data_IF_201135322029
#
_entry.id   IF_201135322029
#
_cell.length_a   1.000
_cell.length_b   1.000
_cell.length_c   1.000
_cell.angle_alpha   90.00
_cell.angle_beta   90.00
_cell.angle_gamma   90.00
#
_symmetry.space_group_name_H-M   'P 1'
#
loop_
_entity.id
_entity.type
_entity.pdbx_description
1 polymer ?
#
# COMPACT_ATOMS: atom_id res chain seq x y z
N UNK A 1 -6.77 9.57 4.09
CA UNK A 1 -7.82 8.76 3.29
C UNK A 1 -7.26 8.62 2.12
N UNK A 2 -6.80 9.63 0.80
CA UNK A 2 -6.60 9.33 -0.53
C UNK A 2 -5.55 8.13 -0.71
N UNK A 3 -4.50 8.00 -0.73
CA UNK A 3 -3.40 6.96 0.45
C UNK A 3 -4.28 5.62 -0.05
N UNK A 4 -5.19 5.27 0.90
CA UNK A 4 -6.54 4.08 0.87
C UNK A 4 -6.86 3.87 -0.31
N UNK A 5 -7.88 4.59 -1.02
CA UNK A 5 -8.61 4.51 -2.09
C UNK A 5 -7.35 4.68 -3.48
N UNK A 6 -6.11 4.92 -3.40
CA UNK A 6 -5.38 4.87 -4.32
C UNK A 6 -4.83 3.81 -4.24
N UNK A 7 -4.82 2.86 -3.50
CA UNK A 7 -4.25 0.87 -2.95
C UNK A 7 -2.89 1.10 -2.51
N UNK A 8 -2.43 2.60 -1.87
CA UNK A 8 -1.44 2.63 -1.16
C UNK A 8 -0.63 1.80 0.15
N UNK A 9 -2.43 2.22 1.02
CA UNK A 9 -1.95 0.96 2.32
C UNK A 9 -2.94 0.46 2.23
N UNK A 10 -2.04 -0.89 2.71
CA UNK A 10 -2.47 -2.30 2.51
C UNK A 10 -2.49 -2.85 3.59
N UNK A 11 -4.11 -3.04 3.75
CA UNK A 11 -4.38 -3.55 4.85
C UNK A 11 -3.79 -5.03 5.01
N UNK A 12 -4.16 -5.99 5.97
CA UNK A 12 -3.07 -6.83 6.34
C UNK A 12 -4.43 -8.08 6.19
N UNK A 13 -5.92 -7.47 6.19
CA UNK A 13 -6.95 -8.51 6.68
C UNK A 13 -8.38 -8.12 5.96
N UNK A 14 -9.49 -8.67 5.69
CA UNK A 14 -10.33 -8.29 5.33
C UNK A 14 -11.58 -7.82 6.35
N UNK A 15 -10.88 -7.56 7.78
CA UNK A 15 -11.58 -6.91 8.55
C UNK A 15 -11.20 -5.58 8.52
N UNK A 16 -9.27 -5.53 8.75
CA UNK A 16 -9.03 -4.30 8.84
C UNK A 16 -9.48 -3.57 7.51
N UNK A 17 -9.55 -3.87 6.19
CA UNK A 17 -10.24 -3.11 4.96
C UNK A 17 -11.34 -2.67 4.91
N UNK A 18 -12.44 -3.61 5.48
CA UNK A 18 -13.62 -3.34 5.83
C UNK A 18 -14.19 -1.89 6.83
N UNK A 19 -13.31 -2.35 7.95
CA UNK A 19 -12.96 -0.70 8.61
C UNK A 19 -12.54 0.69 8.43
N UNK A 20 -11.65 0.38 7.40
CA UNK A 20 -11.08 1.56 7.33
C UNK A 20 -12.24 1.98 6.14
N UNK A 21 -12.65 1.03 5.39
CA UNK A 21 -13.47 1.55 4.16
C UNK A 21 -14.81 2.24 4.75
N UNK A 22 -15.64 1.79 5.72
CA UNK A 22 -16.41 2.28 6.55
C UNK A 22 -16.26 3.74 7.02
N UNK A 23 -14.39 3.92 7.65
CA UNK A 23 -14.34 5.09 8.14
C UNK A 23 -14.51 5.62 7.18
N UNK A 24 -14.25 5.94 5.84
CA UNK A 24 -14.09 6.17 4.41
C UNK A 24 -15.01 6.88 4.28
N UNK A 25 -16.08 5.71 4.03
CA UNK A 25 -17.77 5.58 3.55
C UNK A 25 -18.28 6.99 4.31
N UNK A 26 -17.90 6.99 5.88
CA UNK A 26 -18.48 7.90 6.83
C UNK A 26 -18.30 9.26 6.30
N UNK A 27 -16.73 9.49 6.40
CA UNK A 27 -16.30 10.59 6.14
C UNK A 27 -16.64 11.32 4.74
N UNK A 28 -16.91 10.24 3.61
CA UNK A 28 -16.90 11.17 2.46
C UNK A 28 -18.33 10.91 1.90
N UNK A 29 -19.23 9.81 1.87
CA UNK A 29 -20.77 10.08 1.94
C UNK A 29 -21.54 10.22 3.04
N UNK A 30 -20.91 10.53 3.99
CA UNK A 30 -21.93 10.71 5.04
C UNK A 30 -22.85 9.74 5.70
N UNK A 31 -23.98 10.26 6.49
CA UNK A 31 -24.40 9.35 7.47
C UNK A 31 -25.46 8.24 6.92
N UNK A 32 -25.72 9.19 6.18
CA UNK A 32 -27.38 8.14 5.02
C UNK A 32 -26.67 7.47 3.97
N UNK A 33 -25.54 7.48 4.04
CA UNK A 33 -24.99 6.74 2.73
C UNK A 33 -25.50 4.99 3.34
N UNK A 34 -26.11 3.92 2.15
CA UNK A 34 -26.37 3.05 2.15
C UNK A 34 -25.70 1.83 0.96
N UNK A 35 -24.99 1.32 1.42
CA UNK A 35 -23.74 0.50 0.89
C UNK A 35 -24.85 -0.50 0.05
N UNK A 36 -24.47 -0.57 -1.38
CA UNK A 36 -24.76 -1.66 -2.39
C UNK A 36 -24.01 -1.97 -3.11
N UNK A 37 -24.00 -3.02 -3.70
CA UNK A 37 -22.69 -3.80 -5.06
C UNK A 37 -22.47 -2.48 -5.88
N UNK A 38 -23.19 -1.64 -5.71
CA UNK A 38 -22.80 -0.83 -7.20
C UNK A 38 -22.25 0.25 -7.04
N UNK A 39 -22.46 0.71 -5.97
CA UNK A 39 -22.32 2.61 -5.99
C UNK A 39 -20.87 1.97 -4.10
N UNK A 40 -20.04 0.95 -4.57
CA UNK A 40 -18.60 0.92 -3.64
C UNK A 40 -17.28 1.63 -4.43
N UNK A 41 -17.41 2.03 -5.92
CA UNK A 41 -16.22 2.99 -6.09
C UNK A 41 -16.75 4.23 -5.13
N UNK A 42 -15.32 4.50 -5.05
CA UNK A 42 -14.47 5.77 -4.11
C UNK A 42 -14.79 5.17 -2.07
N UNK A 43 -15.33 4.23 -2.17
CA UNK A 43 -15.50 3.59 -0.40
C UNK A 43 -13.82 2.82 -0.89
N UNK A 44 -13.86 1.60 -1.55
CA UNK A 44 -12.50 0.66 -1.24
C UNK A 44 -11.70 1.03 -2.94
N UNK A 45 -10.49 0.44 -2.16
CA UNK A 45 -9.53 0.67 -3.37
C UNK A 45 -9.65 -0.12 -4.66
N UNK A 46 -10.00 0.37 -6.01
CA UNK A 46 -10.23 -0.41 -7.17
C UNK A 46 -9.51 -2.14 -6.61
N UNK A 47 -8.40 -2.30 -6.43
CA UNK A 47 -7.91 -3.45 -6.51
C UNK A 47 -8.99 -4.76 -5.38
N UNK A 48 -9.59 -4.13 -4.31
CA UNK A 48 -9.96 -5.11 -3.45
C UNK A 48 -11.95 -5.35 -4.60
N UNK A 49 -12.08 -4.26 -5.61
CA UNK A 49 -12.89 -4.43 -6.00
C UNK A 49 -13.35 -5.32 -7.14
N UNK A 50 -11.95 -5.68 -7.19
CA UNK A 50 -11.48 -6.32 -8.67
C UNK A 50 -11.13 -8.03 -8.10
N UNK A 51 -10.74 -8.15 -6.75
CA UNK A 51 -10.55 -9.09 -6.38
C UNK A 51 -11.18 -9.63 -5.31
N UNK A 52 -12.30 -9.37 -5.18
CA UNK A 52 -13.99 -9.54 -4.10
C UNK A 52 -15.22 -9.53 -4.40
N UNK A 53 -15.88 -10.39 -3.96
CA UNK A 53 -17.92 -10.56 -4.43
C UNK A 53 -18.03 -9.56 -3.96
N UNK A 54 -18.74 -8.24 -4.41
CA UNK A 54 -19.13 -6.24 -4.15
C UNK A 54 -19.82 -7.00 -3.38
N UNK A 55 -21.23 -8.20 -3.63
CA UNK A 55 -21.93 -8.04 -2.55
C UNK A 55 -21.97 -8.37 -1.05
N UNK A 56 -20.98 -8.90 -1.04
CA UNK A 56 -20.21 -9.56 0.35
C UNK A 56 -19.84 -8.27 1.15
N UNK A 57 -18.90 -7.65 0.07
CA UNK A 57 -18.06 -6.25 0.10
C UNK A 57 -18.92 -5.22 1.01
N UNK A 58 -20.18 -5.41 0.28
CA UNK A 58 -21.71 -4.35 0.86
C UNK A 58 -22.28 -4.76 2.24
N UNK A 59 -22.14 -5.85 2.14
CA UNK A 59 -23.29 -6.67 3.47
C UNK A 59 -22.04 -6.01 4.45
N UNK A 60 -20.77 -6.75 4.53
CA UNK A 60 -19.80 -6.56 5.54
C UNK A 60 -19.31 -5.20 5.67
N UNK A 61 -19.83 -4.10 4.89
CA UNK A 61 -19.52 -2.60 5.15
C UNK A 61 -20.73 -2.15 5.86
N UNK A 62 -21.93 -2.47 5.43
CA UNK A 62 -23.21 -2.18 6.28
C UNK A 62 -23.07 -2.66 7.72
N UNK A 63 -22.79 -4.25 8.37
CA UNK A 63 -22.46 -4.24 9.22
C UNK A 63 -21.28 -3.67 10.31
N UNK A 64 -20.18 -3.02 9.69
CA UNK A 64 -19.34 -2.03 10.00
C UNK A 64 -19.91 -0.98 10.48
N UNK A 65 -20.43 0.01 9.07
CA UNK A 65 -21.25 1.04 9.60
C UNK A 65 -22.05 1.67 10.46
N UNK A 66 -22.92 0.42 11.29
CA UNK A 66 -23.69 0.06 12.19
C UNK A 66 -23.02 0.22 13.57
N UNK A 67 -21.48 -0.33 13.39
CA UNK A 67 -20.74 -0.11 14.45
C UNK A 67 -20.36 1.30 14.68
N UNK A 68 -20.31 2.00 13.85
CA UNK A 68 -20.23 2.90 13.77
C UNK A 68 -20.65 4.40 13.78
N UNK A 69 -22.02 4.06 14.19
CA UNK A 69 -23.24 4.98 14.19
C UNK A 69 -23.42 5.94 15.43
N UNK A 70 -22.86 5.66 16.33
CA UNK A 70 -22.49 6.17 17.55
C UNK A 70 -21.30 7.65 17.45
N UNK A 71 -20.03 7.04 16.89
CA UNK A 71 -18.77 7.41 16.43
C UNK A 71 -18.80 9.01 15.69
N UNK A 72 -18.47 9.98 16.11
CA UNK A 72 -18.16 11.12 15.58
C UNK A 72 -17.08 11.51 14.86
N UNK A 73 -16.59 12.39 13.88
CA UNK A 73 -16.09 12.58 12.88
C UNK A 73 -14.40 12.38 13.49
N UNK A 74 -14.21 13.27 14.61
CA UNK A 74 -13.05 13.06 15.29
C UNK A 74 -12.66 11.79 15.85
N UNK A 75 -13.59 11.32 15.99
CA UNK A 75 -13.46 9.83 16.35
C UNK A 75 -12.86 8.99 15.64
N UNK A 76 -13.92 8.91 14.43
CA UNK A 76 -13.69 8.25 13.07
C UNK A 76 -12.56 8.43 12.53
N UNK A 77 -11.67 9.96 12.55
CA UNK A 77 -10.10 10.54 11.87
C UNK A 77 -9.10 9.76 12.93
N UNK A 78 -9.18 9.95 14.21
CA UNK A 78 -8.30 9.10 15.28
C UNK A 78 -8.25 7.25 15.50
N UNK A 79 -9.46 7.01 14.97
CA UNK A 79 -9.40 5.72 14.89
C UNK A 79 -9.01 5.16 13.31
N UNK A 80 -8.57 5.54 12.50
CA UNK A 80 -8.55 5.92 10.83
C UNK A 80 -6.76 5.74 11.14
N UNK A 81 -6.34 6.57 11.55
CA UNK A 81 -5.06 7.57 12.12
C UNK A 81 -4.19 6.33 12.98
N UNK A 82 -5.09 5.49 13.86
CA UNK A 82 -4.80 4.85 14.54
C UNK A 82 -4.09 3.51 13.56
N UNK A 83 -5.03 3.14 12.99
CA UNK A 83 -5.49 2.11 12.45
C UNK A 83 -4.19 1.78 10.78
N UNK A 84 -3.82 3.09 10.12
CA UNK A 84 -3.37 3.38 9.33
C UNK A 84 -1.36 3.22 9.52
N UNK A 85 -1.36 4.02 10.90
CA UNK A 85 -0.08 3.46 11.15
C UNK A 85 0.08 2.32 11.20
N UNK A 86 -0.33 1.27 11.95
CA UNK A 86 -0.52 -0.25 12.06
C UNK A 86 -0.08 -0.66 10.66
N UNK A 87 -0.47 -0.34 9.84
CA UNK A 87 0.26 -0.82 8.40
C UNK A 87 1.54 -0.62 7.50
N UNK A 88 2.23 -1.47 7.15
CA UNK A 88 3.91 -1.30 6.71
C UNK A 88 3.88 -0.56 6.22
N UNK A 89 2.91 -0.08 4.96
CA UNK A 89 2.98 0.59 4.12
C UNK A 89 2.66 2.35 4.49
N UNK A 90 1.98 2.00 5.72
CA UNK A 90 2.36 4.15 6.07
C UNK A 90 3.09 5.02 6.03
N UNK A 91 3.20 5.92 5.47
CA UNK A 91 3.61 7.24 5.30
C UNK A 91 4.63 6.62 4.26
N UNK A 92 4.37 5.92 3.14
CA UNK A 92 5.35 5.27 2.24
C UNK A 92 5.14 6.40 0.77
N UNK A 93 6.75 6.75 0.44
CA UNK A 93 6.83 7.34 -0.70
C UNK A 93 6.16 6.52 -2.22
N UNK A 94 5.25 6.88 -3.00
CA UNK A 94 5.19 5.19 -3.99
C UNK A 94 5.52 6.41 -5.36
N UNK A 95 6.08 5.16 -6.21
CA UNK A 95 6.35 5.18 -7.56
C UNK A 95 5.87 3.92 -8.28
N UNK A 96 5.18 4.61 -9.57
CA UNK A 96 5.05 3.53 -10.50
C UNK A 96 6.40 3.03 -11.14
N UNK A 97 6.24 1.51 -10.75
CA UNK A 97 7.57 0.89 -11.86
C UNK A 97 7.11 -0.03 -12.61
N UNK A 98 8.03 -0.47 -13.56
CA UNK A 98 8.07 -2.24 -14.09
C UNK A 98 9.25 -3.22 -13.14
N UNK A 99 8.68 -4.16 -12.65
CA UNK A 99 9.08 -5.16 -11.73
C UNK A 99 9.51 -6.24 -12.65
N UNK A 100 10.88 -6.61 -12.50
CA UNK A 100 11.17 -7.69 -12.98
C UNK A 100 12.06 -8.85 -12.10
N UNK A 101 12.48 -9.72 -12.00
CA UNK A 101 12.74 -10.55 -11.33
C UNK A 101 14.17 -11.54 -12.18
N UNK A 102 14.96 -11.96 -11.83
CA UNK A 102 16.09 -13.11 -12.48
C UNK A 102 15.47 -14.23 -12.61
N UNK A 103 14.20 -15.13 -11.78
CA UNK A 103 13.88 -16.47 -12.39
C UNK A 103 12.42 -15.99 -13.19
N UNK A 104 12.07 -14.60 -13.52
CA UNK A 104 10.99 -14.38 -14.66
C UNK A 104 11.06 -13.16 -15.49
N UNK A 105 11.61 -13.04 -16.20
CA UNK A 105 11.20 -11.86 -17.69
C UNK A 105 10.30 -11.23 -17.99
N UNK A 106 9.37 -11.90 -17.17
CA UNK A 106 7.81 -11.05 -17.25
C UNK A 106 7.43 -10.58 -15.82
N UNK A 107 7.67 -9.48 -14.95
CA UNK A 107 6.32 -9.46 -13.89
C UNK A 107 6.26 -8.00 -14.29
N UNK A 108 4.39 -7.97 -14.03
CA UNK A 108 3.86 -6.90 -14.49
C UNK A 108 4.54 -5.38 -14.01
N UNK A 109 3.59 -4.09 -13.89
CA UNK A 109 3.56 -3.09 -13.96
C UNK A 109 3.33 -2.94 -11.88
N UNK A 110 3.48 -2.18 -11.50
CA UNK A 110 4.14 -1.95 -10.11
C UNK A 110 4.02 -1.24 -9.62
N UNK A 111 3.81 -1.00 -7.65
CA UNK A 111 4.24 0.07 -7.20
C UNK A 111 5.45 -0.10 -6.03
N UNK A 112 6.05 1.18 -6.00
CA UNK A 112 7.45 0.52 -5.20
C UNK A 112 7.14 1.94 -4.22
N UNK A 113 6.68 1.73 -2.62
CA UNK A 113 6.88 2.36 -1.62
C UNK A 113 8.57 2.13 -1.22
N UNK A 114 8.43 3.48 -0.50
CA UNK A 114 9.83 3.62 0.63
C UNK A 114 8.79 4.54 1.92
N UNK A 115 9.44 4.00 3.26
CA UNK A 115 8.86 4.70 4.74
C UNK A 115 10.50 4.25 5.59
N UNK A 116 10.10 4.67 6.83
CA UNK A 116 10.24 4.37 8.07
C UNK A 116 11.08 2.61 7.96
N UNK A 117 10.08 2.11 7.61
CA UNK A 117 9.97 0.27 7.43
C UNK A 117 10.95 -0.10 6.40
N UNK A 118 11.22 0.24 5.86
CA UNK A 118 11.88 -0.23 4.45
C UNK A 118 11.59 0.10 2.92
N UNK A 119 11.40 -0.77 2.18
CA UNK A 119 10.83 -0.51 0.94
C UNK A 119 10.01 -2.01 0.53
N UNK A 120 8.88 -1.35 0.06
CA UNK A 120 7.74 -2.14 -0.31
C UNK A 120 7.82 -2.12 -2.29
N UNK A 121 7.26 -3.38 -2.63
CA UNK A 121 7.48 -3.76 -3.65
C UNK A 121 5.86 -4.55 -4.04
N UNK A 122 5.13 -3.85 -4.81
CA UNK A 122 3.74 -4.04 -4.80
C UNK A 122 3.38 -4.46 -6.66
N UNK A 123 3.20 -6.08 -6.84
CA UNK A 123 2.64 -6.12 -7.96
C UNK A 123 1.62 -6.37 -8.48
N UNK A 124 0.94 -5.18 -9.01
CA UNK A 124 -0.32 -5.08 -9.18
C UNK A 124 -1.11 -5.96 -9.51
N UNK A 125 -0.82 -6.84 -10.89
CA UNK A 125 -0.92 -7.90 -11.27
C UNK A 125 -1.86 -9.02 -9.91
N UNK A 126 -1.48 -8.96 -8.96
CA UNK A 126 -1.77 -9.98 -7.81
C UNK A 126 -1.84 -9.13 -6.66
N UNK A 127 -1.19 -8.18 -6.51
CA UNK A 127 -1.26 -7.11 -5.38
C UNK A 127 -0.53 -8.01 -4.04
N UNK A 128 0.20 -8.62 -4.48
CA UNK A 128 1.42 -9.16 -3.74
C UNK A 128 2.33 -7.90 -3.10
N UNK A 129 2.61 -7.96 -1.64
CA UNK A 129 3.41 -7.38 -1.53
C UNK A 129 4.60 -7.60 -0.71
N UNK A 130 6.04 -7.50 -1.10
CA UNK A 130 7.48 -7.67 -1.03
C UNK A 130 7.32 -6.50 0.22
N UNK A 131 7.88 -6.92 0.99
CA UNK A 131 8.77 -5.64 2.06
C UNK A 131 9.80 -6.00 2.51
N UNK A 132 11.17 -5.56 2.61
CA UNK A 132 12.16 -5.40 2.88
C UNK A 132 12.74 -4.37 3.45
N UNK A 133 13.58 -4.30 4.97
CA UNK A 133 14.24 -3.54 5.95
C UNK A 133 15.53 -3.24 4.91
N UNK A 134 15.83 -1.65 5.45
CA UNK A 134 17.22 -1.40 4.98
C UNK A 134 18.22 -2.76 5.26
N UNK A 135 18.33 -3.66 5.96
CA UNK A 135 19.18 -4.40 6.47
C UNK A 135 19.32 -5.70 5.20
N UNK A 136 18.06 -5.77 4.88
CA UNK A 136 17.73 -6.77 3.64
C UNK A 136 17.91 -6.70 2.62
N UNK A 137 18.33 -5.65 1.79
CA UNK A 137 18.52 -5.41 0.51
C UNK A 137 19.57 -4.62 0.36
N UNK A 138 20.42 -4.33 -1.04
CA UNK A 138 21.10 -3.56 -1.38
C UNK A 138 20.43 -2.66 -2.36
N UNK A 139 20.38 -1.17 -3.04
CA UNK A 139 20.16 -0.85 -3.93
C UNK A 139 20.92 0.00 -4.66
N UNK A 140 21.34 -0.64 -6.25
CA UNK A 140 22.04 -0.57 -7.20
C UNK A 140 21.64 0.14 -8.45
N UNK A 141 21.83 1.77 -8.52
CA UNK A 141 21.67 2.20 -9.50
C UNK A 141 21.84 1.79 -11.07
N UNK A 142 21.65 1.04 -11.88
CA UNK A 142 22.09 0.56 -12.99
C UNK A 142 22.53 1.44 -14.02
N UNK A 143 21.24 2.43 -14.06
CA UNK A 143 21.28 3.34 -15.18
C UNK A 143 20.09 4.56 -14.45
N UNK A 144 19.91 6.07 -15.38
CA UNK A 144 18.79 6.67 -14.86
C UNK A 144 17.50 6.19 -14.90
N UNK A 145 17.24 5.24 -15.17
CA UNK A 145 16.01 4.33 -15.12
C UNK A 145 15.95 2.88 -15.02
N UNK A 146 17.06 2.28 -14.59
CA UNK A 146 16.79 1.07 -13.33
C UNK A 146 17.60 1.26 -12.64
N UNK A 147 17.29 -0.02 -11.51
CA UNK A 147 17.17 0.29 -9.78
C UNK A 147 17.30 -1.28 -9.21
N UNK A 148 18.28 -1.98 -9.33
CA UNK A 148 18.42 -3.22 -9.41
C UNK A 148 18.33 -3.06 -7.19
N UNK A 149 16.83 -4.35 -6.75
CA UNK A 149 17.18 -4.58 -5.71
C UNK A 149 17.74 -5.84 -5.16
N UNK A 150 19.17 -6.12 -4.64
CA UNK A 150 19.30 -7.60 -4.53
C UNK A 150 18.86 -7.16 -3.13
N UNK A 151 18.75 -8.41 -3.14
CA UNK A 151 17.77 -8.82 -1.60
C UNK A 151 17.87 -10.51 -1.31
N UNK A 152 19.62 -11.06 -2.09
CA UNK A 152 19.81 -12.60 -2.16
C UNK A 152 19.58 -13.08 -0.96
N UNK A 153 20.43 -12.17 0.14
CA UNK A 153 20.26 -12.67 1.85
C UNK A 153 19.31 -12.91 2.53
N UNK A 154 18.06 -12.15 2.22
CA UNK A 154 17.15 -11.86 2.88
C UNK A 154 15.97 -13.33 2.08
N UNK A 155 15.91 -13.21 0.62
CA UNK A 155 15.23 -13.95 -0.39
C UNK A 155 15.51 -14.48 -1.10
N UNK A 156 16.64 -14.98 -1.52
CA UNK A 156 16.99 -15.50 -2.88
C UNK A 156 16.76 -14.59 -4.40
N UNK A 157 16.25 -13.62 -3.97
CA UNK A 157 15.68 -12.97 -5.29
C UNK A 157 16.59 -11.83 -5.62
N UNK A 158 16.51 -11.38 -6.58
CA UNK A 158 17.06 -9.65 -7.29
C UNK A 158 15.61 -8.88 -7.47
N UNK A 159 15.50 -8.51 -7.95
CA UNK A 159 14.12 -7.42 -8.48
C UNK A 159 14.73 -6.31 -9.65
N UNK A 160 14.57 -6.17 -10.69
CA UNK A 160 15.02 -5.21 -11.24
C UNK A 160 13.74 -3.86 -11.47
N UNK A 161 13.73 -2.69 -10.99
CA UNK A 161 12.94 -1.76 -10.94
C UNK A 161 13.11 -0.71 -12.18
N UNK A 162 12.06 -0.72 -13.20
CA UNK A 162 12.15 0.64 -14.18
C UNK A 162 11.31 1.62 -13.96
N UNK A 163 11.67 2.68 -14.28
CA UNK A 163 11.17 3.70 -14.36
C UNK A 163 11.38 5.23 -14.50
N UNK A 164 10.77 6.29 -15.24
CA UNK A 164 11.32 7.62 -15.27
C UNK A 164 11.39 8.38 -13.72
N UNK A 165 11.19 7.68 -12.92
CA UNK A 165 11.32 8.09 -11.33
C UNK A 165 12.57 7.62 -10.84
N UNK A 166 13.41 6.90 -11.24
CA UNK A 166 13.81 6.15 -10.47
C UNK A 166 15.43 6.91 -9.60
N UNK A 167 15.48 7.85 -9.72
CA UNK A 167 16.56 9.00 -9.66
C UNK A 167 15.44 9.70 -8.42
N UNK A 168 14.77 9.88 -7.90
CA UNK A 168 14.04 10.40 -7.13
C UNK A 168 13.76 9.16 -5.75
N UNK A 169 13.23 8.26 -6.37
CA UNK A 169 13.27 6.58 -5.71
C UNK A 169 14.68 6.52 -5.10
N UNK A 170 15.97 6.39 -5.42
CA UNK A 170 17.26 6.35 -5.26
C UNK A 170 17.68 7.62 -4.30
N UNK A 171 17.48 8.62 -4.16
CA UNK A 171 17.50 9.90 -3.85
C UNK A 171 16.68 9.50 -2.31
N UNK A 172 15.58 9.06 -2.03
CA UNK A 172 14.80 8.59 -0.77
C UNK A 172 15.39 7.58 -0.21
N UNK A 173 15.91 6.39 -1.10
CA UNK A 173 16.38 5.28 -0.12
C UNK A 173 17.46 5.66 0.68
N UNK A 174 18.58 5.83 -0.40
CA UNK A 174 19.82 7.27 0.32
C UNK A 174 19.89 7.74 1.61
N UNK A 175 18.54 8.89 1.09
CA UNK A 175 18.08 9.58 2.48
C UNK A 175 17.65 8.34 3.82
N UNK A 176 17.00 7.19 3.79
CA UNK A 176 16.37 6.76 4.77
C UNK A 176 18.19 5.92 5.24
N UNK A 177 18.42 5.23 4.36
CA UNK A 177 19.94 3.90 4.67
C UNK A 177 20.95 5.51 5.34
N UNK A 178 20.91 6.35 5.28
CA UNK A 178 22.11 7.24 6.30
C UNK A 178 21.25 7.62 7.79
N UNK A 179 20.07 7.90 7.58
CA UNK A 179 19.91 7.99 8.67
C UNK A 179 19.96 6.50 9.71
N UNK A 180 19.59 5.69 9.12
CA UNK A 180 20.47 4.37 9.99
C UNK A 180 21.28 3.96 10.26
N UNK A 181 22.32 4.79 9.37
CA UNK A 181 23.77 4.34 10.04
C UNK A 181 23.96 5.35 11.04
N UNK A 182 23.36 6.78 11.26
CA UNK A 182 23.86 7.31 11.90
C UNK A 182 22.90 7.10 13.14
N UNK A 183 21.89 6.07 13.54
CA UNK A 183 21.23 6.00 14.48
C UNK A 183 21.75 4.32 15.21
N UNK A 184 23.18 4.13 14.60
CA UNK A 184 23.42 2.33 15.30
C UNK A 184 25.23 2.83 15.90
#
# INVERSE_FOLDING_TARGET
MHAFLAGQLIANSKEEITKLAAIVSRTMQGRDFKPTSKNLANIFPQHVLENHDRGRLAERLKVQLKKNETQNDMQLEAEFMSMARGLVTYGASFFDVDVFTKKSMGNGHGLVGVNDHGLHIIIKKTWTVRNFRFDEFTAIARDSKTLEIDAQRARDTVYILVSTQIKFLSGILQKFQKLMINQA
#
